data_IF_202993149037
#
_entry.id   IF_202993149037
#
_cell.length_a   1.000
_cell.length_b   1.000
_cell.length_c   1.000
_cell.angle_alpha   90.00
_cell.angle_beta   90.00
_cell.angle_gamma   90.00
#
_symmetry.space_group_name_H-M   'P 1'
#
loop_
_entity.id
_entity.type
_entity.pdbx_description
1 polymer ?
#
# COMPACT_ATOMS: atom_id res chain seq x y z
N UNK A 1 41.42 51.73 -43.85
CA UNK A 1 42.77 51.92 -43.95
C UNK A 1 43.23 50.93 -43.90
N UNK A 2 43.70 50.22 -44.69
CA UNK A 2 44.79 48.55 -44.29
C UNK A 2 44.59 47.70 -44.09
N UNK A 3 43.26 46.23 -44.64
CA UNK A 3 44.11 45.11 -45.44
C UNK A 3 45.44 44.32 -44.60
N UNK A 4 45.09 43.34 -44.44
CA UNK A 4 46.34 42.07 -45.02
C UNK A 4 45.61 41.07 -44.45
N UNK A 5 44.99 40.19 -45.71
CA UNK A 5 45.02 39.35 -45.87
C UNK A 5 45.42 38.42 -45.59
N UNK A 6 46.02 36.91 -46.06
CA UNK A 6 45.15 36.23 -47.13
C UNK A 6 45.20 34.25 -46.97
N UNK A 7 44.76 33.67 -47.70
CA UNK A 7 44.47 32.20 -48.53
C UNK A 7 43.43 32.01 -47.60
N UNK A 8 42.37 30.94 -48.17
CA UNK A 8 42.41 30.74 -49.53
C UNK A 8 41.93 28.96 -50.07
N UNK A 9 41.09 28.93 -50.81
CA UNK A 9 40.64 27.45 -51.46
C UNK A 9 39.48 26.66 -51.00
N UNK A 10 38.48 26.76 -51.63
CA UNK A 10 38.07 25.83 -53.18
C UNK A 10 37.09 24.65 -52.20
N UNK A 11 36.21 24.29 -52.66
CA UNK A 11 35.15 23.63 -53.14
C UNK A 11 34.96 22.26 -52.34
N UNK A 12 33.99 22.33 -52.00
CA UNK A 12 32.50 21.05 -52.06
C UNK A 12 33.35 19.56 -52.05
N UNK A 13 33.05 18.85 -51.18
CA UNK A 13 32.80 17.34 -50.92
C UNK A 13 31.54 16.89 -50.39
N UNK A 14 30.51 15.94 -50.91
CA UNK A 14 29.29 15.33 -50.24
C UNK A 14 29.81 14.08 -49.70
N UNK A 15 29.43 14.03 -48.52
CA UNK A 15 30.03 12.79 -47.79
C UNK A 15 28.70 12.26 -47.43
N UNK A 16 28.15 11.11 -47.83
CA UNK A 16 27.09 10.76 -47.44
C UNK A 16 27.15 9.22 -46.38
N UNK A 17 26.86 9.93 -44.94
CA UNK A 17 27.02 8.71 -44.16
C UNK A 17 26.18 8.03 -44.06
N UNK A 18 26.29 6.60 -44.28
CA UNK A 18 25.75 5.36 -44.05
C UNK A 18 25.71 5.39 -42.99
N UNK A 19 24.36 5.72 -41.92
CA UNK A 19 23.77 5.46 -41.03
C UNK A 19 23.33 3.55 -41.19
N UNK A 20 24.08 2.83 -40.69
CA UNK A 20 23.99 1.30 -40.13
C UNK A 20 23.10 1.63 -38.97
N UNK A 21 22.39 1.09 -39.19
CA UNK A 21 21.05 0.75 -38.21
C UNK A 21 21.52 -1.19 -37.92
N UNK A 22 22.26 -1.79 -36.97
CA UNK A 22 22.68 -2.72 -35.99
C UNK A 22 21.44 -3.04 -35.70
N UNK A 23 20.78 -3.60 -36.02
CA UNK A 23 19.62 -3.94 -35.69
C UNK A 23 20.39 -4.84 -34.51
N UNK A 24 19.84 -4.42 -33.12
CA UNK A 24 20.46 -5.30 -31.80
C UNK A 24 18.42 -6.04 -31.46
N UNK A 25 18.61 -7.33 -31.36
CA UNK A 25 17.32 -7.72 -31.31
C UNK A 25 17.21 -7.38 -29.62
N UNK A 26 15.99 -7.03 -29.01
CA UNK A 26 16.15 -6.31 -27.95
C UNK A 26 16.25 -7.51 -26.73
N UNK A 27 17.40 -7.25 -26.19
CA UNK A 27 17.60 -7.97 -24.81
C UNK A 27 16.50 -7.08 -23.62
N UNK A 28 15.51 -7.53 -23.42
CA UNK A 28 14.59 -7.15 -22.00
C UNK A 28 15.77 -7.17 -20.69
N UNK A 29 15.58 -5.50 -20.98
CA UNK A 29 16.60 -5.33 -19.49
C UNK A 29 16.02 -5.90 -18.12
N UNK A 30 15.86 -7.23 -18.00
CA UNK A 30 15.17 -7.15 -16.91
C UNK A 30 15.90 -6.88 -15.69
N UNK A 31 15.00 -5.68 -14.73
CA UNK A 31 15.25 -4.82 -14.11
C UNK A 31 16.05 -5.37 -12.84
N UNK A 32 17.29 -5.51 -12.01
CA UNK A 32 18.21 -6.37 -10.56
C UNK A 32 17.14 -6.35 -9.97
N UNK A 33 17.23 -7.07 -8.82
CA UNK A 33 16.23 -6.92 -7.57
C UNK A 33 17.27 -5.95 -7.04
N UNK A 34 15.94 -4.62 -6.60
CA UNK A 34 16.19 -3.52 -5.74
C UNK A 34 15.80 -2.44 -7.09
N UNK A 35 15.58 -2.65 -8.31
CA UNK A 35 14.85 -1.87 -9.16
C UNK A 35 13.42 -1.09 -8.82
N UNK A 36 13.45 -0.11 -9.31
CA UNK A 36 11.85 0.58 -9.26
C UNK A 36 11.16 1.06 -10.36
N UNK A 37 10.13 0.13 -10.68
CA UNK A 37 9.13 0.86 -11.17
C UNK A 37 8.35 1.56 -11.56
N UNK A 38 8.14 2.75 -12.18
CA UNK A 38 7.30 4.02 -11.51
C UNK A 38 6.17 3.98 -12.62
N UNK A 39 4.84 3.91 -12.05
CA UNK A 39 3.57 4.26 -12.95
C UNK A 39 3.08 5.86 -12.17
N UNK A 40 2.88 6.66 -13.16
CA UNK A 40 2.41 7.65 -13.09
C UNK A 40 0.83 7.67 -13.47
N UNK A 41 0.06 7.81 -12.50
CA UNK A 41 -1.68 7.09 -12.85
C UNK A 41 -2.46 8.48 -13.07
N UNK A 42 -3.22 9.62 -11.99
CA UNK A 42 -3.44 10.95 -12.20
C UNK A 42 -2.34 11.80 -11.83
N UNK A 43 -2.69 12.66 -13.11
CA UNK A 43 -1.35 13.67 -13.01
C UNK A 43 -1.78 15.38 -13.51
N UNK A 44 -1.65 16.26 -12.28
CA UNK A 44 -1.79 17.49 -12.32
C UNK A 44 -3.21 17.17 -12.52
N UNK A 45 -4.49 16.19 -12.02
CA UNK A 45 -5.60 16.15 -12.19
C UNK A 45 -6.06 17.51 -11.68
N UNK A 46 -6.75 18.35 -12.55
CA UNK A 46 -7.91 19.04 -11.40
C UNK A 46 -9.04 19.01 -10.55
N UNK A 47 -9.57 18.75 -9.32
CA UNK A 47 -10.28 18.93 -8.98
C UNK A 47 -10.62 19.98 -7.64
N UNK A 48 -12.27 19.53 -8.08
CA UNK A 48 -13.03 20.69 -7.26
C UNK A 48 -14.39 19.83 -7.29
N UNK A 49 -15.52 20.64 -6.54
CA UNK A 49 -17.17 20.14 -6.38
C UNK A 49 -17.12 19.18 -5.67
N UNK A 50 -16.32 18.65 -4.77
CA UNK A 50 -16.47 17.44 -4.23
C UNK A 50 -16.56 16.10 -5.46
N UNK A 51 -16.72 15.87 -6.93
CA UNK A 51 -16.43 14.87 -7.29
C UNK A 51 -15.14 13.57 -7.25
N UNK A 52 -15.63 12.79 -7.67
CA UNK A 52 -14.94 11.75 -7.93
C UNK A 52 -14.51 11.36 -9.16
N UNK A 53 -12.72 11.80 -9.70
CA UNK A 53 -12.36 11.52 -11.06
C UNK A 53 -11.78 9.88 -10.66
N UNK A 54 -12.46 9.35 -11.79
CA UNK A 54 -12.43 7.96 -12.04
C UNK A 54 -11.57 8.16 -13.54
N UNK A 55 -10.49 6.83 -13.55
CA UNK A 55 -9.97 6.64 -14.67
C UNK A 55 -9.20 5.19 -14.51
N UNK A 56 -8.83 4.74 -15.80
CA UNK A 56 -8.38 3.22 -15.59
C UNK A 56 -6.87 3.65 -15.59
N UNK A 57 -5.69 2.93 -15.47
CA UNK A 57 -4.48 3.15 -15.55
C UNK A 57 -3.69 1.24 -15.51
N UNK A 58 -2.63 1.01 -17.00
CA UNK A 58 -1.88 0.17 -16.29
C UNK A 58 -1.17 0.06 -15.65
N UNK A 59 -0.60 -0.92 -14.38
CA UNK A 59 -0.06 -1.34 -13.41
C UNK A 59 0.86 -2.42 -14.37
N UNK A 60 1.95 -2.96 -13.70
CA UNK A 60 2.94 -3.91 -13.52
C UNK A 60 1.89 -5.37 -13.34
N UNK A 61 2.01 -6.49 -14.43
CA UNK A 61 1.89 -7.31 -14.10
C UNK A 61 2.16 -8.29 -13.07
N UNK A 62 2.03 -9.57 -12.77
CA UNK A 62 2.14 -10.36 -11.59
C UNK A 62 2.69 -11.18 -11.81
N UNK A 63 3.56 -11.02 -13.18
CA UNK A 63 4.95 -11.70 -13.52
C UNK A 63 6.28 -11.02 -12.79
N UNK A 64 6.29 -9.58 -12.31
CA UNK A 64 7.55 -9.56 -11.61
C UNK A 64 6.99 -9.44 -10.16
N UNK A 65 8.18 -9.69 -9.35
CA UNK A 65 7.85 -9.75 -7.70
C UNK A 65 8.11 -8.49 -6.90
N UNK A 66 7.16 -7.65 -6.49
CA UNK A 66 7.61 -6.78 -5.70
C UNK A 66 7.51 -7.21 -3.98
N UNK A 67 8.69 -6.48 -3.31
CA UNK A 67 8.55 -6.06 -2.01
C UNK A 67 8.04 -5.37 -1.40
N UNK A 68 7.46 -3.99 -2.22
CA UNK A 68 6.93 -2.92 -1.69
C UNK A 68 6.25 -2.14 -2.71
N UNK A 69 5.13 -1.35 -2.57
CA UNK A 69 4.51 -0.56 -3.58
C UNK A 69 4.47 0.19 -2.64
N UNK A 70 5.02 1.48 -2.78
CA UNK A 70 4.51 2.76 -2.20
C UNK A 70 3.85 4.26 -3.22
N UNK A 71 2.98 4.40 -3.17
CA UNK A 71 1.99 5.54 -3.62
C UNK A 71 2.78 7.39 -3.27
N UNK A 72 2.94 7.96 -4.06
CA UNK A 72 2.81 9.28 -4.19
C UNK A 72 2.04 10.05 -4.49
N UNK A 73 1.44 10.83 -3.27
CA UNK A 73 0.12 11.50 -3.61
C UNK A 73 0.80 12.88 -3.72
N UNK A 74 1.02 13.16 -4.34
CA UNK A 74 0.45 14.86 -4.34
C UNK A 74 0.21 16.15 -4.85
N UNK A 75 -0.46 16.93 -4.28
CA UNK A 75 -1.11 17.99 -3.73
C UNK A 75 -0.21 19.36 -4.27
N UNK A 76 -0.94 19.98 -5.21
CA UNK A 76 -0.20 21.56 -6.17
C UNK A 76 -1.47 22.32 -6.20
N UNK A 77 -0.97 23.33 -6.12
CA UNK A 77 -1.77 24.65 -6.34
C UNK A 77 -2.14 25.11 -7.29
N UNK A 78 -3.36 25.27 -8.16
CA UNK A 78 -3.18 25.74 -9.58
C UNK A 78 -2.88 27.48 -9.56
N UNK A 79 -2.63 27.77 -10.58
CA UNK A 79 -1.90 29.31 -10.56
C UNK A 79 -3.12 29.82 -10.50
N UNK A 80 -4.50 29.42 -10.76
CA UNK A 80 -5.64 30.63 -10.04
C UNK A 80 -5.95 30.38 -8.68
N UNK A 81 -4.92 29.51 -8.07
CA UNK A 81 -5.41 29.57 -6.50
C UNK A 81 -5.74 28.17 -5.90
N UNK A 82 -5.94 27.60 -4.78
CA UNK A 82 -6.42 26.42 -4.46
C UNK A 82 -7.47 26.65 -3.08
N UNK A 83 -8.04 25.82 -3.35
CA UNK A 83 -8.59 25.71 -2.14
C UNK A 83 -8.17 25.73 -0.58
N UNK A 84 -8.36 27.31 0.08
CA UNK A 84 -7.58 27.40 1.34
C UNK A 84 -7.83 26.95 2.13
N UNK A 85 -8.71 25.36 2.43
CA UNK A 85 -8.91 25.01 3.49
C UNK A 85 -8.31 23.35 3.22
N UNK A 86 -8.39 22.96 4.63
CA UNK A 86 -7.86 21.37 4.74
C UNK A 86 -9.22 20.59 4.66
N UNK A 87 -8.85 19.54 3.46
CA UNK A 87 -10.08 19.09 2.88
C UNK A 87 -9.35 17.60 3.07
N UNK A 88 -10.58 17.05 3.27
CA UNK A 88 -10.84 15.48 3.06
C UNK A 88 -10.53 14.98 1.74
N UNK A 89 -9.43 14.16 1.45
CA UNK A 89 -8.99 13.36 0.24
C UNK A 89 -8.80 11.91 -0.19
N UNK A 90 -8.95 11.10 -0.73
CA UNK A 90 -8.75 9.63 -0.90
C UNK A 90 -8.16 9.16 -2.23
N UNK A 91 -7.66 8.39 -2.15
CA UNK A 91 -7.56 6.97 -3.77
C UNK A 91 -8.60 6.15 -2.80
N UNK A 92 -8.83 5.54 -4.17
CA UNK A 92 -10.22 4.28 -3.99
C UNK A 92 -9.81 3.41 -4.73
N UNK A 93 -9.30 2.09 -4.39
CA UNK A 93 -9.15 1.11 -5.87
C UNK A 93 -10.68 0.42 -5.85
N UNK A 94 -11.05 0.48 -7.32
CA UNK A 94 -12.73 -0.20 -7.66
C UNK A 94 -12.24 -1.75 -8.10
N UNK A 95 -13.29 -2.41 -8.06
CA UNK A 95 -12.99 -3.57 -8.70
C UNK A 95 -14.28 -4.12 -8.99
N UNK A 96 -15.31 -3.62 -8.84
CA UNK A 96 -16.20 -3.13 -9.71
C UNK A 96 -17.36 -2.17 -9.38
N UNK A 97 -18.80 -2.02 -9.87
CA UNK A 97 -19.36 -1.15 -9.25
C UNK A 97 -20.11 -0.90 -7.46
N UNK A 98 -19.58 -1.66 -6.60
CA UNK A 98 -20.22 -1.78 -5.15
C UNK A 98 -18.73 -2.05 -4.61
N UNK A 99 -17.55 -3.06 -5.31
CA UNK A 99 -16.35 -3.24 -4.74
C UNK A 99 -15.45 -2.12 -4.94
N UNK A 100 -14.74 -1.52 -3.88
CA UNK A 100 -13.97 -0.95 -3.33
C UNK A 100 -12.83 -0.54 -2.48
N UNK A 101 -11.59 0.07 -2.48
CA UNK A 101 -11.30 -0.16 -1.27
C UNK A 101 -10.14 1.34 -1.51
N UNK A 102 -10.44 1.50 0.17
CA UNK A 102 -9.41 2.89 0.26
C UNK A 102 -7.73 2.69 0.60
N UNK A 103 -6.90 2.98 -0.33
CA UNK A 103 -5.41 2.72 -0.16
C UNK A 103 -5.11 3.81 0.33
N UNK A 104 -5.31 4.87 0.29
CA UNK A 104 -4.94 6.01 1.08
C UNK A 104 -5.84 7.26 1.33
N UNK A 105 -5.97 7.97 2.53
CA UNK A 105 -6.02 8.94 2.78
C UNK A 105 -5.36 10.17 3.09
N UNK A 106 -5.46 11.32 3.07
CA UNK A 106 -4.82 12.57 3.01
C UNK A 106 -5.88 13.89 3.42
N UNK A 107 -5.43 14.22 4.12
CA UNK A 107 -5.75 15.88 4.31
C UNK A 107 -5.00 16.87 3.42
N UNK A 108 -5.86 17.85 2.77
CA UNK A 108 -4.90 18.90 2.17
C UNK A 108 -4.56 19.71 2.90
N UNK A 109 -3.06 20.84 2.51
CA UNK A 109 -3.07 21.56 3.53
C UNK A 109 -4.26 22.97 3.25
N UNK A 110 -3.70 23.40 4.47
CA UNK A 110 -3.94 24.96 4.31
C UNK A 110 -3.18 26.29 3.46
N UNK A 111 -3.36 26.55 2.66
CA UNK A 111 -2.99 27.46 2.13
C UNK A 111 -1.35 27.59 1.51
N UNK A 112 -0.87 27.27 0.49
CA UNK A 112 0.66 26.29 0.57
C UNK A 112 1.00 27.53 -0.40
N UNK A 113 0.12 28.97 -0.84
CA UNK A 113 1.13 29.58 -2.04
C UNK A 113 1.29 31.10 -1.42
N UNK A 114 2.17 31.78 -1.68
CA UNK A 114 2.62 32.79 -1.34
C UNK A 114 4.46 32.80 -0.53
N UNK A 115 5.42 33.57 0.28
CA UNK A 115 6.36 33.55 0.30
C UNK A 115 6.56 32.69 1.47
N UNK A 116 7.33 31.80 0.95
CA UNK A 116 7.82 30.60 1.73
C UNK A 116 7.29 29.69 2.14
N UNK A 117 6.05 29.43 1.53
CA UNK A 117 5.06 28.34 0.93
C UNK A 117 5.97 27.23 0.28
N UNK A 118 5.43 25.68 0.74
CA UNK A 118 5.75 24.96 -0.40
C UNK A 118 5.45 24.87 -2.16
N UNK A 119 4.32 25.08 -2.15
CA UNK A 119 3.52 25.60 -3.35
C UNK A 119 2.98 24.23 -3.68
N UNK A 120 3.70 23.06 -3.45
CA UNK A 120 2.95 21.71 -3.18
C UNK A 120 3.44 21.11 -2.41
N UNK A 121 2.53 19.88 -1.76
CA UNK A 121 3.05 19.26 -1.07
C UNK A 121 3.27 17.04 -1.20
N UNK A 122 3.86 16.29 -1.32
CA UNK A 122 3.75 15.17 -1.51
C UNK A 122 3.88 14.33 -0.46
N UNK A 123 2.77 13.21 0.12
CA UNK A 123 3.07 12.26 0.96
C UNK A 123 3.06 11.09 -0.01
N UNK A 124 3.97 9.99 1.09
CA UNK A 124 4.25 8.83 0.78
C UNK A 124 3.22 7.85 1.72
N UNK A 125 2.40 6.76 0.61
CA UNK A 125 1.52 5.59 1.48
C UNK A 125 2.29 4.25 0.95
N UNK A 126 2.06 3.98 2.06
CA UNK A 126 2.44 2.42 1.81
C UNK A 126 1.21 1.48 1.79
N UNK A 127 1.24 1.35 0.25
CA UNK A 127 -0.13 0.56 -0.06
C UNK A 127 0.49 -0.98 -0.47
N UNK A 128 1.43 -1.32 -0.34
CA UNK A 128 2.14 -2.82 -0.60
C UNK A 128 0.84 -4.41 -0.36
N UNK A 129 -0.18 -3.72 0.83
CA UNK A 129 -0.97 -4.46 1.37
C UNK A 129 -2.15 -4.76 0.31
N UNK A 130 -2.24 -3.80 -0.86
CA UNK A 130 -3.00 -4.21 -1.61
C UNK A 130 -2.59 -4.33 -3.13
N UNK A 131 -1.46 -5.08 -3.17
CA UNK A 131 -0.52 -5.51 -4.18
C UNK A 131 -1.49 -7.12 -4.79
N UNK A 132 -2.06 -7.58 -4.25
CA UNK A 132 -2.88 -8.25 -4.88
C UNK A 132 -4.21 -7.79 -5.66
N UNK A 133 -4.44 -6.94 -5.91
CA UNK A 133 -4.98 -5.77 -6.46
C UNK A 133 -4.72 -4.74 -7.54
N UNK A 134 -3.64 -4.39 -6.85
CA UNK A 134 -2.67 -3.14 -7.94
C UNK A 134 -1.68 -3.95 -8.80
N UNK A 135 -2.17 -5.00 -9.69
CA UNK A 135 -1.65 -5.28 -11.07
C UNK A 135 -2.50 -5.22 -11.94
N UNK A 136 -1.59 -5.27 -13.42
CA UNK A 136 -2.72 -4.88 -14.72
C UNK A 136 -3.47 -3.43 -14.60
N UNK A 137 -4.52 -3.85 -15.40
CA UNK A 137 -5.61 -2.67 -15.78
C UNK A 137 -6.32 -2.61 -14.28
N UNK A 138 -6.23 -1.49 -13.37
CA UNK A 138 -6.80 -1.12 -12.33
C UNK A 138 -7.75 -0.02 -12.40
N UNK A 139 -9.28 -0.07 -12.10
CA UNK A 139 -9.77 1.43 -11.93
C UNK A 139 -9.63 2.28 -10.19
N UNK A 140 -9.12 3.44 -10.59
CA UNK A 140 -8.67 3.95 -9.45
C UNK A 140 -10.01 5.60 -9.52
N UNK A 141 -10.46 5.64 -8.12
CA UNK A 141 -11.19 6.66 -8.12
C UNK A 141 -10.31 7.50 -7.14
N UNK A 142 -9.73 9.09 -8.03
CA UNK A 142 -9.68 10.53 -6.48
C UNK A 142 -10.43 11.03 -6.04
N UNK A 143 -10.16 11.46 -4.78
CA UNK A 143 -11.56 12.46 -4.57
C UNK A 143 -10.60 13.49 -3.73
N UNK A 144 -11.04 14.75 -3.43
CA UNK A 144 -10.63 15.84 -2.74
C UNK A 144 -11.94 16.46 -2.29
N UNK A 145 -12.70 16.59 -1.09
CA UNK A 145 -14.00 16.88 -0.50
C UNK A 145 -13.97 18.49 -0.49
N UNK A 146 -13.25 19.25 -1.57
CA UNK A 146 -13.43 20.64 -2.06
C UNK A 146 -14.72 21.22 -2.80
N UNK A 147 -15.52 22.44 -2.02
CA UNK A 147 -16.78 22.92 -2.55
C UNK A 147 -16.11 24.54 -3.26
N UNK A 148 -14.82 24.45 -3.46
CA UNK A 148 -14.55 25.41 -4.04
C UNK A 148 -14.77 25.73 -5.79
N UNK A 149 -15.46 26.82 -6.32
CA UNK A 149 -16.18 26.57 -7.42
C UNK A 149 -14.63 27.59 -8.40
N UNK A 150 -15.19 27.16 -9.89
CA UNK A 150 -14.52 27.69 -10.48
C UNK A 150 -13.20 27.51 -11.29
N UNK A 151 -12.22 28.23 -11.34
CA UNK A 151 -10.57 27.88 -11.79
C UNK A 151 -9.98 27.35 -10.55
N UNK A 152 -10.68 27.50 -9.34
CA UNK A 152 -9.59 27.57 -7.77
C UNK A 152 -10.09 25.67 -7.37
N UNK A 153 -9.23 25.38 -6.57
CA UNK A 153 -9.23 23.68 -6.53
C UNK A 153 -7.73 23.02 -6.47
N UNK A 154 -7.45 21.94 -6.72
CA UNK A 154 -6.41 21.35 -6.41
C UNK A 154 -6.21 20.63 -7.43
N UNK A 155 -4.39 20.62 -7.34
CA UNK A 155 -3.97 19.70 -8.85
C UNK A 155 -3.47 18.31 -8.17
N UNK A 156 -3.86 17.29 -7.97
CA UNK A 156 -3.86 15.99 -7.71
C UNK A 156 -3.05 15.23 -8.38
N UNK A 157 -1.79 14.52 -8.40
CA UNK A 157 -0.88 13.78 -8.98
C UNK A 157 -0.51 12.61 -8.26
N UNK A 158 -0.82 11.13 -9.09
CA UNK A 158 -0.50 9.90 -7.93
C UNK A 158 0.24 8.82 -8.80
N UNK A 159 1.49 8.60 -8.36
CA UNK A 159 2.26 7.82 -8.45
C UNK A 159 2.52 6.56 -8.22
N UNK A 160 2.55 5.66 -8.59
CA UNK A 160 3.11 4.20 -7.86
C UNK A 160 4.45 3.69 -8.13
N UNK A 161 5.54 3.77 -7.10
CA UNK A 161 6.90 2.82 -7.18
C UNK A 161 7.06 1.58 -6.75
N UNK A 162 6.63 0.76 -7.63
CA UNK A 162 6.78 -0.99 -7.89
C UNK A 162 8.30 -1.34 -7.25
N UNK A 163 8.77 -1.54 -6.27
CA UNK A 163 10.20 -1.75 -6.08
C UNK A 163 10.21 -3.34 -5.63
N UNK A 164 11.03 -3.90 -6.40
CA UNK A 164 11.79 -5.09 -7.01
C UNK A 164 11.88 -6.11 -5.58
N UNK A 165 11.74 -7.31 -5.53
CA UNK A 165 12.21 -7.97 -4.47
C UNK A 165 11.08 -9.20 -3.93
N UNK A 166 11.50 -9.96 -3.03
CA UNK A 166 10.84 -10.75 -2.51
C UNK A 166 10.41 -10.21 -0.42
N UNK A 167 9.08 -10.87 -0.64
CA UNK A 167 8.66 -10.94 0.76
C UNK A 167 8.24 -12.28 1.57
N UNK A 168 8.54 -11.93 2.57
CA UNK A 168 8.41 -13.46 3.45
C UNK A 168 6.88 -14.41 2.96
N UNK A 169 6.26 -13.26 3.16
CA UNK A 169 4.55 -13.61 3.66
C UNK A 169 4.59 -12.77 2.48
N UNK A 170 3.69 -12.65 1.26
CA UNK A 170 2.72 -12.35 0.40
C UNK A 170 1.30 -12.06 0.88
N UNK A 171 0.88 -10.33 0.98
CA UNK A 171 -0.70 -10.30 1.06
C UNK A 171 -0.66 -10.72 -0.40
N UNK A 172 -2.19 -11.83 -0.08
CA UNK A 172 -2.82 -12.43 -1.09
C UNK A 172 -4.32 -12.33 -1.16
N UNK A 173 -4.85 -11.91 0.14
CA UNK A 173 -6.38 -11.29 -0.02
C UNK A 173 -6.67 -10.02 0.98
N UNK A 174 -7.73 -9.31 0.45
CA UNK A 174 -7.76 -7.90 1.07
C UNK A 174 -9.46 -7.94 1.35
N UNK A 175 -10.02 -8.13 2.62
CA UNK A 175 -11.27 -7.80 2.78
C UNK A 175 -11.86 -6.59 3.83
N UNK A 176 -12.42 -5.96 3.20
CA UNK A 176 -13.29 -4.80 3.65
C UNK A 176 -13.91 -5.22 4.81
N UNK A 177 -13.71 -5.01 5.72
CA UNK A 177 -14.64 -4.72 7.22
C UNK A 177 -15.61 -3.51 7.57
N UNK A 178 -15.21 -2.08 7.38
CA UNK A 178 -15.87 -1.00 7.55
C UNK A 178 -16.05 -0.51 6.25
N UNK A 179 -16.52 0.38 5.96
CA UNK A 179 -16.52 1.94 4.77
C UNK A 179 -17.87 3.00 4.88
N UNK A 180 -17.31 3.63 6.16
CA UNK A 180 -18.30 4.46 6.30
C UNK A 180 -17.71 5.77 6.34
N UNK A 181 -18.31 6.64 5.81
CA UNK A 181 -17.75 8.13 5.73
C UNK A 181 -18.11 9.09 6.89
N UNK A 182 -19.15 8.71 7.57
CA UNK A 182 -20.16 9.63 8.31
C UNK A 182 -20.63 8.59 9.54
N UNK A 183 -19.86 8.05 10.46
CA UNK A 183 -20.42 7.58 11.56
C UNK A 183 -20.56 8.52 12.68
N UNK A 184 -21.89 8.79 13.11
CA UNK A 184 -22.38 9.97 14.00
C UNK A 184 -22.04 9.58 15.50
N UNK A 185 -21.07 10.69 16.15
CA UNK A 185 -20.68 10.27 17.26
C UNK A 185 -21.18 11.19 18.57
N UNK A 186 -22.35 10.26 19.50
CA UNK A 186 -22.76 11.45 20.54
C UNK A 186 -24.09 11.58 21.00
N UNK A 187 -25.22 11.17 19.82
CA UNK A 187 -26.23 11.20 19.63
C UNK A 187 -26.53 9.63 20.18
N UNK A 188 -27.28 9.27 21.53
CA UNK A 188 -27.73 8.17 21.45
C UNK A 188 -29.09 7.73 20.89
N UNK A 189 -29.61 8.53 20.09
CA UNK A 189 -30.99 7.97 19.05
C UNK A 189 -30.08 7.05 18.27
N UNK A 190 -28.58 7.36 17.76
CA UNK A 190 -28.61 7.10 16.43
C UNK A 190 -27.17 6.52 16.92
N UNK A 191 -26.52 5.33 17.68
CA UNK A 191 -25.09 5.37 18.31
C UNK A 191 -24.32 4.37 17.34
N UNK A 192 -22.63 4.73 17.55
CA UNK A 192 -22.13 4.19 16.13
C UNK A 192 -22.45 3.00 15.70
N UNK A 193 -22.98 1.80 16.54
CA UNK A 193 -23.34 0.66 16.18
C UNK A 193 -24.09 0.40 15.02
N UNK A 194 -25.07 1.50 14.70
CA UNK A 194 -25.34 1.05 13.35
C UNK A 194 -24.98 1.09 12.29
N UNK A 195 -23.63 2.11 12.13
CA UNK A 195 -22.79 2.23 10.93
C UNK A 195 -21.29 1.03 11.48
N UNK A 196 -21.44 0.76 12.29
CA UNK A 196 -19.92 -0.13 12.86
C UNK A 196 -20.18 -1.50 13.09
N UNK A 197 -21.13 -2.29 12.73
CA UNK A 197 -21.96 -3.72 13.49
C UNK A 197 -20.77 -4.52 13.21
N UNK A 198 -20.58 -5.37 14.41
CA UNK A 198 -19.47 -6.70 14.49
C UNK A 198 -19.63 -7.30 12.89
N UNK A 199 -18.49 -7.64 12.73
CA UNK A 199 -18.32 -8.44 10.95
C UNK A 199 -18.16 -9.90 11.80
N UNK A 200 -18.54 -10.80 10.83
CA UNK A 200 -18.41 -11.83 10.48
C UNK A 200 -17.41 -12.60 8.94
N UNK A 201 -16.62 -12.81 9.65
CA UNK A 201 -15.19 -13.15 8.19
C UNK A 201 -15.19 -14.40 8.21
N UNK A 202 -15.18 -14.92 6.72
CA UNK A 202 -14.31 -16.14 6.62
C UNK A 202 -13.01 -15.85 6.19
N UNK A 203 -11.96 -16.35 7.08
CA UNK A 203 -10.25 -16.66 6.79
C UNK A 203 -9.78 -17.62 6.07
N UNK A 204 -9.43 -17.51 5.09
CA UNK A 204 -8.58 -18.17 4.18
C UNK A 204 -8.00 -19.48 4.71
N UNK A 205 -8.34 -20.67 4.45
CA UNK A 205 -7.46 -21.79 4.98
C UNK A 205 -5.88 -21.89 4.67
N UNK A 206 -5.53 -20.77 3.52
CA UNK A 206 -3.97 -20.95 3.22
C UNK A 206 -3.28 -19.26 4.14
N UNK A 207 -3.90 -18.51 4.73
CA UNK A 207 -3.47 -17.77 5.51
C UNK A 207 -2.54 -18.29 6.77
N UNK A 208 -1.11 -17.85 6.62
CA UNK A 208 -0.25 -17.70 7.69
C UNK A 208 0.06 -16.62 8.32
N UNK A 209 -0.88 -15.62 8.40
CA UNK A 209 -0.46 -14.13 8.85
C UNK A 209 -1.51 -13.42 8.66
N UNK A 210 -2.09 -12.50 9.74
CA UNK A 210 -3.20 -11.61 9.07
C UNK A 210 -2.97 -10.28 9.76
N UNK A 211 -3.34 -9.35 9.02
CA UNK A 211 -3.46 -7.59 9.86
C UNK A 211 -4.56 -6.98 9.63
N UNK A 212 -5.28 -6.25 10.36
CA UNK A 212 -6.10 -5.43 10.84
C UNK A 212 -5.47 -3.71 10.30
N UNK A 213 -5.41 -3.11 9.53
CA UNK A 213 -5.80 -1.57 9.30
C UNK A 213 -7.12 -0.79 9.11
N UNK A 214 -7.06 -0.23 10.08
CA UNK A 214 -8.03 1.36 10.53
C UNK A 214 -7.61 2.04 9.88
N UNK A 215 -8.18 3.23 9.21
CA UNK A 215 -7.73 4.28 8.54
C UNK A 215 -9.37 5.65 9.43
N UNK A 216 -8.80 6.01 10.55
CA UNK A 216 -9.98 7.00 10.92
C UNK A 216 -9.78 8.58 11.42
N UNK A 217 -10.64 9.11 10.83
CA UNK A 217 -10.44 10.62 11.29
C UNK A 217 -11.89 11.31 11.81
N UNK A 218 -11.30 11.97 12.93
CA UNK A 218 -12.63 12.29 13.84
C UNK A 218 -12.66 13.74 13.06
N UNK A 219 -13.76 14.48 12.67
CA UNK A 219 -14.48 15.71 12.41
C UNK A 219 -15.40 16.68 13.14
N UNK A 220 -16.05 17.99 13.43
CA UNK A 220 -16.62 18.27 13.95
C UNK A 220 -16.04 19.48 14.88
N UNK A 221 -16.49 20.55 15.55
CA UNK A 221 -16.17 21.20 16.62
C UNK A 221 -17.08 21.68 17.55
N UNK A 222 -16.96 22.42 18.32
CA UNK A 222 -17.99 23.13 19.34
C UNK A 222 -18.64 22.34 19.79
N UNK A 223 -18.58 20.93 20.18
CA UNK A 223 -19.33 20.27 20.99
C UNK A 223 -18.66 19.63 22.24
N UNK A 224 -19.43 19.16 22.79
CA UNK A 224 -18.90 18.52 24.37
C UNK A 224 -17.74 18.10 24.27
N UNK A 225 -16.37 18.20 24.93
CA UNK A 225 -15.13 17.92 24.71
C UNK A 225 -14.79 17.88 23.84
N UNK A 226 -15.18 19.47 22.41
CA UNK A 226 -14.83 19.55 21.42
C UNK A 226 -14.49 18.36 20.20
N UNK A 227 -15.21 17.56 20.76
CA UNK A 227 -15.46 16.49 19.38
C UNK A 227 -15.56 16.85 18.13
N UNK A 228 -15.55 16.17 17.12
CA UNK A 228 -14.58 14.81 17.30
C UNK A 228 -13.51 15.63 16.58
N UNK A 229 -13.01 16.93 16.38
CA UNK A 229 -11.95 16.66 15.72
C UNK A 229 -10.43 17.34 16.88
N UNK A 230 -11.02 17.56 17.88
CA UNK A 230 -9.97 18.22 18.55
C UNK A 230 -10.61 17.57 19.94
N UNK A 231 -11.02 16.28 19.89
CA UNK A 231 -11.01 15.24 21.27
C UNK A 231 -10.14 14.41 21.25
N UNK A 232 -9.30 13.92 22.20
CA UNK A 232 -8.57 12.83 22.14
C UNK A 232 -9.57 11.28 22.73
N UNK A 233 -9.70 10.22 21.95
CA UNK A 233 -10.49 9.34 22.09
C UNK A 233 -10.03 8.23 21.95
N UNK A 234 -9.85 6.79 23.13
CA UNK A 234 -9.24 6.09 22.44
C UNK A 234 -10.42 4.92 22.21
N UNK A 235 -10.28 4.27 21.16
CA UNK A 235 -11.29 3.14 20.32
C UNK A 235 -10.73 2.04 20.64
N UNK A 236 -11.85 1.11 20.14
CA UNK A 236 -11.22 -0.54 20.44
C UNK A 236 -11.50 -1.19 19.36
N UNK A 237 -10.24 -1.99 19.17
CA UNK A 237 -10.84 -3.23 17.68
C UNK A 237 -10.66 -4.74 18.50
N UNK A 238 -11.71 -5.12 18.81
CA UNK A 238 -12.02 -6.67 19.47
C UNK A 238 -11.78 -7.53 18.32
N UNK A 239 -11.26 -8.89 18.44
CA UNK A 239 -11.16 -10.04 17.38
C UNK A 239 -11.05 -11.26 18.25
N UNK A 240 -12.05 -12.22 17.89
CA UNK A 240 -12.38 -12.97 18.77
C UNK A 240 -12.40 -12.81 20.40
N UNK A 241 -11.41 -13.17 21.48
CA UNK A 241 -11.35 -12.62 22.32
C UNK A 241 -10.27 -11.64 22.88
N UNK A 242 -9.36 -11.09 21.70
CA UNK A 242 -8.63 -10.15 21.64
C UNK A 242 -9.06 -8.69 21.59
N UNK A 243 -7.98 -7.64 22.31
CA UNK A 243 -9.06 -6.40 22.26
C UNK A 243 -7.44 -5.64 21.62
N UNK A 244 -7.54 -4.75 20.89
CA UNK A 244 -6.32 -3.76 21.02
C UNK A 244 -7.18 -2.08 20.86
N UNK A 245 -6.25 -1.03 21.99
CA UNK A 245 -6.36 0.12 21.55
C UNK A 245 -6.20 1.10 21.06
N UNK A 246 -6.88 2.24 20.27
CA UNK A 246 -6.69 2.61 19.26
C UNK A 246 -6.50 4.38 19.86
N UNK A 247 -5.68 4.58 20.24
CA UNK A 247 -5.04 6.07 20.80
C UNK A 247 -5.22 7.01 19.70
N UNK A 248 -6.30 7.66 19.46
CA UNK A 248 -6.75 8.58 17.81
C UNK A 248 -6.35 9.97 18.55
N UNK A 249 -4.94 9.89 18.43
CA UNK A 249 -4.30 11.50 18.44
C UNK A 249 -3.61 11.67 17.90
N UNK A 250 -3.33 12.95 16.93
CA UNK A 250 -1.79 13.29 16.32
C UNK A 250 -1.14 14.47 16.72
N UNK A 251 0.00 14.58 17.71
CA UNK A 251 0.56 15.44 18.22
C UNK A 251 1.46 15.66 17.81
N UNK A 252 1.64 15.39 16.42
CA UNK A 252 3.17 16.00 15.30
C UNK A 252 2.27 16.70 13.93
N UNK A 253 1.10 17.66 14.14
CA UNK A 253 0.99 18.16 13.21
C UNK A 253 2.12 19.45 13.33
N UNK A 254 2.65 20.30 13.72
CA UNK A 254 3.88 21.06 13.58
C UNK A 254 4.67 20.81 13.25
N UNK A 255 5.46 19.30 12.96
CA UNK A 255 6.86 18.64 12.27
C UNK A 255 6.80 18.34 10.82
N UNK A 256 5.58 18.68 10.57
CA UNK A 256 4.75 17.90 9.34
C UNK A 256 5.82 18.64 7.80
N UNK A 257 6.13 17.77 7.25
CA UNK A 257 6.78 18.24 5.70
C UNK A 257 6.26 18.93 5.05
N UNK A 258 4.85 18.88 5.12
CA UNK A 258 3.68 20.04 4.29
C UNK A 258 3.87 21.27 5.09
N UNK A 259 5.03 22.08 5.04
CA UNK A 259 5.45 23.25 5.78
C UNK A 259 6.19 24.60 5.44
N UNK A 260 5.71 25.69 5.39
CA UNK A 260 4.87 26.14 6.16
C UNK A 260 3.45 26.22 5.71
N UNK A 261 2.11 25.99 6.54
CA UNK A 261 0.74 26.13 5.92
C UNK A 261 0.36 27.50 6.16
N UNK A 262 -0.71 27.83 5.86
CA UNK A 262 -1.64 29.09 6.35
C UNK A 262 -2.41 28.20 7.17
N UNK A 263 -3.59 29.31 7.87
CA UNK A 263 -4.65 28.75 8.79
C UNK A 263 -3.66 27.39 10.23
N UNK A 264 -4.21 26.69 11.11
CA UNK A 264 -4.28 25.99 12.22
C UNK A 264 -3.70 24.98 11.91
N UNK A 265 -2.55 25.20 10.98
CA UNK A 265 -1.98 23.35 10.93
C UNK A 265 -1.30 22.64 12.33
N UNK A 266 -1.20 23.39 13.09
CA UNK A 266 -0.16 22.98 13.85
C UNK A 266 -0.68 22.26 14.94
N UNK A 267 -1.69 22.62 15.10
CA UNK A 267 -2.54 22.07 16.34
C UNK A 267 -2.92 20.21 15.87
N UNK A 268 -3.17 19.93 17.28
CA UNK A 268 -3.62 18.33 17.03
C UNK A 268 -4.55 18.10 17.25
N UNK A 269 -5.11 16.58 16.17
CA UNK A 269 -6.21 16.46 15.94
C UNK A 269 -6.62 14.94 15.99
N UNK A 270 -7.69 14.26 16.38
CA UNK A 270 -8.27 13.09 16.12
C UNK A 270 -8.18 12.56 14.90
N UNK A 271 -6.27 11.80 14.78
CA UNK A 271 -5.72 11.03 13.92
C UNK A 271 -5.74 11.34 12.71
N UNK A 272 -5.32 12.85 12.44
CA UNK A 272 -4.85 13.52 11.01
C UNK A 272 -4.45 14.71 11.60
N UNK A 273 -3.35 15.15 10.49
CA UNK A 273 -3.30 16.30 10.36
C UNK A 273 -3.69 17.29 9.07
N UNK A 274 -3.47 18.66 9.19
CA UNK A 274 -3.68 19.22 7.54
C UNK A 274 -2.74 19.21 6.86
N UNK A 275 -2.38 18.80 5.54
CA UNK A 275 -0.93 18.68 5.03
C UNK A 275 -0.59 17.22 5.10
N UNK A 276 -1.11 16.44 5.64
CA UNK A 276 -0.77 14.85 5.60
C UNK A 276 -1.43 13.45 5.40
N UNK A 277 -0.78 12.32 4.92
CA UNK A 277 -1.16 11.58 5.07
C UNK A 277 -1.93 10.75 6.04
N UNK A 278 -3.05 10.08 6.14
CA UNK A 278 -3.44 9.54 6.97
C UNK A 278 -3.12 8.61 7.45
N UNK A 279 -2.23 8.23 8.13
CA UNK A 279 -1.68 6.80 9.02
C UNK A 279 -2.61 5.53 9.49
N UNK A 280 -2.68 4.68 8.54
CA UNK A 280 -3.36 3.56 9.24
C UNK A 280 -2.87 2.62 10.47
N UNK A 281 -3.89 2.93 11.15
CA UNK A 281 -3.61 1.75 12.58
C UNK A 281 -3.90 0.71 12.31
N UNK A 282 -2.48 -0.31 12.31
CA UNK A 282 -2.23 -1.67 11.88
C UNK A 282 -1.89 -2.45 12.98
N UNK A 283 -2.96 -3.72 13.18
CA UNK A 283 -2.89 -4.25 13.92
C UNK A 283 -2.44 -5.99 13.50
N UNK A 284 -1.59 -6.59 13.64
CA UNK A 284 -1.06 -7.73 14.10
C UNK A 284 -2.40 -8.47 14.67
N UNK A 285 -2.95 -9.50 13.84
CA UNK A 285 -4.18 -10.02 14.29
C UNK A 285 -4.03 -11.75 14.63
N UNK A 286 -2.76 -12.37 13.60
CA UNK A 286 -2.13 -13.22 13.47
C UNK A 286 -2.57 -14.72 14.21
N UNK A 287 -2.64 -14.27 15.50
CA UNK A 287 -2.68 -15.16 16.83
C UNK A 287 -4.62 -15.16 17.20
N UNK A 288 -5.19 -14.30 16.71
CA UNK A 288 -6.51 -13.87 16.94
C UNK A 288 -7.68 -14.64 16.12
N UNK A 289 -6.90 -15.05 14.87
CA UNK A 289 -7.57 -15.82 14.25
C UNK A 289 -7.30 -16.81 13.70
N UNK A 290 -7.98 -18.07 12.78
CA UNK A 290 -7.65 -19.32 12.57
C UNK A 290 -7.90 -19.44 10.99
N UNK A 291 -6.71 -19.95 10.58
CA UNK A 291 -7.32 -20.60 9.10
C UNK A 291 -8.43 -21.48 8.56
N UNK A 292 -9.12 -21.34 7.32
CA UNK A 292 -10.55 -21.99 7.45
C UNK A 292 -11.79 -21.72 8.32
N UNK A 293 -11.15 -20.68 9.49
CA UNK A 293 -12.64 -20.51 9.68
C UNK A 293 -13.16 -19.01 10.09
N UNK A 294 -14.75 -18.77 10.72
CA UNK A 294 -14.85 -17.22 10.62
C UNK A 294 -14.36 -16.88 12.13
N UNK A 295 -14.00 -15.62 11.68
CA UNK A 295 -13.23 -14.63 12.32
C UNK A 295 -14.20 -13.43 12.95
N UNK A 296 -14.79 -13.09 14.21
CA UNK A 296 -15.43 -12.26 14.87
C UNK A 296 -14.73 -11.23 15.07
N UNK A 297 -15.40 -9.67 14.35
CA UNK A 297 -14.39 -8.46 14.39
C UNK A 297 -15.21 -7.20 14.76
N UNK A 298 -15.17 -6.54 15.54
CA UNK A 298 -15.56 -5.44 16.11
C UNK A 298 -14.77 -4.47 16.34
N UNK A 299 -15.23 -3.02 16.05
CA UNK A 299 -14.76 -2.09 15.99
C UNK A 299 -15.37 -0.85 16.74
N UNK A 300 -15.12 -0.40 18.29
CA UNK A 300 -16.12 0.44 19.06
C UNK A 300 -15.71 1.67 19.62
N UNK A 301 -16.40 2.49 18.99
CA UNK A 301 -15.90 3.78 19.35
C UNK A 301 -15.55 4.22 21.26
N UNK A 302 -15.35 5.03 21.69
CA UNK A 302 -15.13 5.53 22.85
C UNK A 302 -16.43 5.72 23.44
N UNK A 303 -16.96 5.07 24.13
CA UNK A 303 -18.43 5.97 24.65
C UNK A 303 -18.01 7.06 24.99
N UNK A 304 -19.37 7.99 24.82
CA UNK A 304 -19.83 9.40 24.58
C UNK A 304 -20.85 9.79 23.94
N UNK A 305 -20.91 10.87 24.94
CA UNK A 305 -22.25 11.90 24.61
C UNK A 305 -22.42 13.37 24.17
N UNK A 306 -22.99 13.64 23.44
CA UNK A 306 -22.62 14.99 23.11
C UNK A 306 -23.97 16.27 23.01
N UNK A 307 -23.70 16.44 24.52
CA UNK A 307 -24.64 17.09 25.21
C UNK A 307 -24.86 18.48 24.49
N UNK A 308 -23.93 19.22 23.90
CA UNK A 308 -24.01 20.16 22.68
C UNK A 308 -24.49 19.54 21.48
N UNK A 309 -26.00 19.30 21.43
CA UNK A 309 -26.76 19.06 20.13
C UNK A 309 -27.97 19.35 19.85
N UNK A 310 -28.71 19.67 18.85
CA UNK A 310 -30.11 19.75 18.40
C UNK A 310 -30.92 19.27 19.25
N UNK A 311 -30.69 17.94 19.36
CA UNK A 311 -31.54 17.28 19.67
C UNK A 311 -31.46 16.81 20.88
N UNK A 312 -30.74 17.16 21.52
CA UNK A 312 -30.87 16.96 23.48
C UNK A 312 -31.73 18.37 23.69
N UNK A 313 -32.69 17.65 24.65
CA UNK A 313 -33.65 18.51 25.58
C UNK A 313 -33.40 19.43 26.15
N UNK A 314 -31.84 18.95 26.90
CA UNK A 314 -31.27 19.91 27.94
C UNK A 314 -29.99 20.70 27.47
N UNK A 315 -30.00 21.35 25.83
CA UNK A 315 -28.87 22.05 25.65
C UNK A 315 -30.01 23.71 25.50
N UNK A 316 -29.15 23.82 26.33
CA UNK A 316 -29.36 25.15 26.42
C UNK A 316 -28.17 26.53 26.08
N UNK A 317 -28.78 27.20 25.06
CA UNK A 317 -27.83 28.32 24.15
C UNK A 317 -27.07 29.37 25.58
N UNK A 318 -25.54 29.14 25.08
CA UNK A 318 -25.11 30.28 26.47
C UNK A 318 -24.85 29.91 27.82
N UNK A 319 -25.68 28.40 27.94
CA UNK A 319 -25.50 27.46 29.24
C UNK A 319 -24.99 26.48 29.12
N UNK A 320 -25.20 25.20 28.59
CA UNK A 320 -24.76 24.26 28.20
C UNK A 320 -23.63 24.61 27.51
N UNK A 321 -23.83 25.34 26.32
CA UNK A 321 -23.12 25.48 25.12
C UNK A 321 -23.36 26.37 24.40
N UNK A 322 -22.45 27.39 23.77
CA UNK A 322 -22.33 28.60 23.15
C UNK A 322 -23.51 28.68 21.85
N UNK A 323 -23.55 27.65 21.52
CA UNK A 323 -25.00 27.22 20.18
C UNK A 323 -25.42 25.79 20.49
N UNK A 324 -26.39 25.79 20.03
CA UNK A 324 -27.12 24.19 20.73
C UNK A 324 -27.29 23.58 19.32
N UNK A 325 -27.39 24.45 18.18
CA UNK A 325 -27.69 24.22 16.72
C UNK A 325 -26.15 23.78 15.99
N UNK A 326 -26.60 23.38 15.17
CA UNK A 326 -24.82 23.03 14.19
C UNK A 326 -25.21 24.38 13.45
N UNK A 327 -24.20 24.98 12.61
CA UNK A 327 -24.38 26.49 12.02
C UNK A 327 -22.96 26.21 11.29
N UNK A 328 -22.51 25.03 11.21
CA UNK A 328 -21.40 24.78 9.82
C UNK A 328 -20.28 25.73 9.90
N UNK A 329 -20.06 26.50 10.58
CA UNK A 329 -19.03 27.63 11.10
C UNK A 329 -18.28 27.20 12.23
N UNK A 330 -18.74 27.24 13.12
CA UNK A 330 -18.11 26.97 14.67
C UNK A 330 -18.72 25.92 15.66
N UNK A 331 -19.47 25.14 15.29
CA UNK A 331 -20.30 24.26 15.83
C UNK A 331 -21.19 23.41 14.70
N UNK A 332 -20.62 22.09 14.32
CA UNK A 332 -20.28 21.28 13.53
C UNK A 332 -20.97 19.66 14.00
N UNK A 333 -21.76 18.75 13.45
CA UNK A 333 -21.58 17.53 13.97
C UNK A 333 -20.59 16.92 14.24
N UNK A 334 -20.30 16.02 15.24
CA UNK A 334 -18.99 15.20 15.74
C UNK A 334 -19.19 14.25 14.65
N UNK A 335 -18.13 13.79 14.05
CA UNK A 335 -18.61 12.27 13.44
C UNK A 335 -17.19 11.93 13.02
N UNK A 336 -16.91 10.84 12.65
CA UNK A 336 -15.91 9.84 12.35
C UNK A 336 -16.04 9.27 10.87
N UNK A 337 -15.10 9.61 9.92
CA UNK A 337 -14.86 8.96 8.48
C UNK A 337 -14.06 7.29 8.79
N UNK A 338 -14.30 6.32 8.75
CA UNK A 338 -13.77 5.33 8.77
C UNK A 338 -13.71 4.21 7.92
N UNK A 339 -12.46 4.01 7.28
CA UNK A 339 -12.22 2.64 6.75
C UNK A 339 -11.53 1.48 7.21
N UNK A 340 -11.64 0.34 6.86
CA UNK A 340 -11.18 -0.74 7.06
C UNK A 340 -10.93 -1.80 7.04
N UNK A 341 -9.92 -2.72 6.76
CA UNK A 341 -9.70 -3.81 5.86
C UNK A 341 -9.10 -4.97 6.64
N UNK A 342 -9.40 -6.33 6.56
CA UNK A 342 -7.94 -7.28 7.03
C UNK A 342 -7.12 -7.53 5.80
N UNK A 343 -5.89 -8.19 6.12
CA UNK A 343 -5.27 -8.51 4.73
C UNK A 343 -4.86 -9.88 5.20
N UNK A 344 -5.10 -10.97 4.38
CA UNK A 344 -4.40 -12.57 4.50
C UNK A 344 -3.32 -12.19 3.45
N UNK A 345 -2.50 -12.93 4.13
CA UNK A 345 -0.72 -13.20 3.70
C UNK A 345 -0.22 -14.52 4.12
N UNK A 346 0.06 -15.29 2.69
CA UNK A 346 0.65 -16.56 2.93
C UNK A 346 1.97 -16.47 2.64
N UNK A 347 2.92 -17.27 2.89
CA UNK A 347 4.15 -18.12 2.58
C UNK A 347 4.17 -17.53 1.15
N UNK A 348 5.35 -16.97 0.83
CA UNK A 348 6.07 -16.71 -0.72
C UNK A 348 6.55 -17.99 -0.50
N UNK A 349 6.24 -18.65 -1.56
CA UNK A 349 7.12 -19.70 -1.91
C UNK A 349 8.37 -19.74 -2.67
N UNK A 350 9.21 -18.29 -3.30
CA UNK A 350 9.75 -17.94 -4.25
C UNK A 350 10.95 -17.16 -3.49
N UNK A 351 10.94 -16.98 -1.88
CA UNK A 351 11.63 -15.92 -1.03
C UNK A 351 13.35 -16.93 -1.50
N UNK A 352 13.23 -18.37 -1.98
CA UNK A 352 14.64 -19.16 -1.69
C UNK A 352 14.83 -19.04 -3.21
N UNK A 353 13.84 -19.04 -4.03
CA UNK A 353 14.02 -19.52 -5.73
C UNK A 353 14.37 -17.77 -6.45
N UNK A 354 15.26 -18.17 -7.53
CA UNK A 354 16.05 -17.09 -8.55
C UNK A 354 15.82 -17.78 -9.70
N UNK A 355 15.19 -17.00 -10.60
CA UNK A 355 15.32 -17.43 -12.26
C UNK A 355 16.81 -16.72 -12.39
N UNK A 356 17.39 -17.35 -13.22
CA UNK A 356 18.47 -17.10 -13.87
C UNK A 356 18.67 -16.96 -15.33
N UNK A 357 17.89 -17.73 -16.10
CA UNK A 357 17.49 -17.27 -17.36
C UNK A 357 16.07 -17.83 -18.02
N UNK A 358 15.82 -16.92 -18.79
CA UNK A 358 14.14 -17.49 -19.27
C UNK A 358 14.31 -18.14 -20.94
N UNK A 359 15.67 -18.41 -21.32
CA UNK A 359 15.65 -19.57 -22.02
C UNK A 359 14.94 -20.96 -22.29
N UNK A 360 14.24 -21.06 -22.97
CA UNK A 360 13.66 -22.20 -22.48
C UNK A 360 14.35 -23.51 -22.68
N UNK A 361 14.68 -24.11 -21.37
CA UNK A 361 15.61 -25.31 -21.07
C UNK A 361 14.95 -26.43 -22.64
N UNK A 362 16.27 -27.21 -23.21
CA UNK A 362 15.66 -28.68 -23.97
C UNK A 362 14.76 -29.62 -23.16
N UNK A 363 15.43 -29.72 -21.78
CA UNK A 363 14.88 -30.79 -20.95
C UNK A 363 14.24 -30.36 -19.18
N UNK A 364 14.04 -31.02 -18.58
CA UNK A 364 13.84 -30.73 -17.13
C UNK A 364 15.69 -31.39 -16.67
N UNK A 365 15.91 -30.70 -15.43
CA UNK A 365 17.53 -30.94 -14.97
C UNK A 365 17.75 -30.45 -13.18
N UNK A 366 17.55 -31.35 -12.39
CA UNK A 366 18.63 -31.04 -11.42
C UNK A 366 19.69 -30.90 -11.14
N UNK A 367 20.73 -29.93 -10.60
CA UNK A 367 22.20 -29.92 -10.50
C UNK A 367 22.36 -30.57 -9.34
N UNK A 368 24.00 -30.97 -9.19
CA UNK A 368 24.31 -31.15 -7.60
C UNK A 368 24.82 -29.37 -7.13
N UNK A 369 23.98 -29.28 -5.77
CA UNK A 369 24.13 -28.49 -4.84
C UNK A 369 25.93 -27.86 -4.67
N UNK A 370 26.05 -26.56 -4.82
CA UNK A 370 27.45 -26.20 -4.64
C UNK A 370 26.94 -24.77 -3.49
N UNK A 371 27.85 -24.95 -2.41
CA UNK A 371 29.13 -25.68 -2.57
C UNK A 371 28.46 -27.38 -1.55
N UNK A 372 29.15 -28.42 -1.86
CA UNK A 372 28.83 -29.49 -1.52
C UNK A 372 30.36 -30.35 -1.23
N UNK A 373 30.60 -30.72 0.13
CA UNK A 373 29.82 -30.26 1.50
C UNK A 373 29.49 -28.77 1.78
N UNK A 374 28.97 -28.47 2.37
CA UNK A 374 28.61 -26.65 2.91
C UNK A 374 28.33 -26.33 3.95
N UNK A 375 28.67 -25.18 4.52
CA UNK A 375 28.30 -24.72 5.71
C UNK A 375 27.67 -23.24 5.92
N UNK A 376 26.85 -23.08 6.41
CA UNK A 376 25.46 -23.13 6.51
C UNK A 376 24.56 -23.42 5.54
N UNK A 377 25.07 -22.51 4.11
CA UNK A 377 24.01 -22.86 3.21
C UNK A 377 24.89 -22.94 1.81
N UNK A 378 24.11 -23.76 1.55
CA UNK A 378 24.04 -24.10 -0.13
C UNK A 378 23.26 -23.61 -1.23
N UNK A 379 23.66 -23.66 -3.15
CA UNK A 379 23.06 -23.71 -4.10
C UNK A 379 22.62 -24.36 -4.61
N UNK A 380 21.12 -24.98 -4.91
CA UNK A 380 20.79 -25.59 -5.61
C UNK A 380 20.36 -25.02 -6.92
N UNK A 381 20.66 -26.08 -8.00
CA UNK A 381 20.22 -25.16 -9.58
C UNK A 381 19.19 -26.38 -10.24
N UNK A 382 18.33 -25.81 -10.90
CA UNK A 382 17.72 -26.63 -12.27
C UNK A 382 16.79 -26.08 -12.83
N UNK A 383 16.30 -26.90 -14.04
CA UNK A 383 15.83 -26.20 -14.96
C UNK A 383 14.27 -27.01 -14.80
N UNK A 384 13.30 -26.10 -15.59
CA UNK A 384 11.58 -26.27 -16.19
C UNK A 384 11.54 -26.08 -17.83
N UNK A 385 11.60 -26.96 -18.25
CA UNK A 385 11.75 -27.10 -19.61
C UNK A 385 9.93 -26.58 -20.18
N UNK A 386 8.86 -26.73 -19.48
CA UNK A 386 7.79 -25.95 -19.55
C UNK A 386 6.68 -25.80 -18.04
N UNK A 387 6.14 -25.19 -18.39
CA UNK A 387 5.31 -24.54 -17.04
C UNK A 387 4.59 -25.86 -16.35
N UNK A 388 4.67 -25.86 -15.22
CA UNK A 388 4.51 -27.15 -14.42
C UNK A 388 4.58 -26.29 -12.66
N UNK A 389 3.81 -26.87 -12.09
CA UNK A 389 4.10 -27.10 -10.79
C UNK A 389 5.33 -27.86 -10.33
N UNK A 390 6.26 -27.08 -9.14
CA UNK A 390 7.24 -27.72 -8.87
C UNK A 390 7.10 -27.75 -7.39
N UNK A 391 8.29 -28.30 -6.96
CA UNK A 391 8.21 -28.45 -5.08
C UNK A 391 9.57 -29.36 -5.47
N UNK A 392 10.51 -28.51 -4.71
CA UNK A 392 11.44 -28.67 -4.25
C UNK A 392 11.97 -28.86 -2.53
N UNK A 393 12.17 -30.04 -2.19
CA UNK A 393 11.86 -30.62 -1.01
C UNK A 393 12.95 -31.09 -0.19
N UNK A 394 13.76 -30.98 0.82
CA UNK A 394 14.86 -31.49 1.97
C UNK A 394 13.85 -32.55 2.82
N UNK A 395 14.73 -33.86 2.72
CA UNK A 395 14.74 -34.93 3.49
C UNK A 395 15.53 -35.03 4.12
N UNK A 396 15.90 -35.81 5.32
CA UNK A 396 16.78 -36.61 6.30
C UNK A 396 17.37 -37.86 5.74
N UNK A 397 17.48 -38.81 6.05
CA UNK A 397 18.45 -40.18 6.05
C UNK A 397 17.42 -40.86 6.30
N UNK A 398 16.43 -40.59 6.83
CA UNK A 398 15.14 -41.05 7.47
C UNK A 398 14.16 -41.31 6.03
N UNK A 399 14.08 -40.28 5.79
CA UNK A 399 13.40 -39.98 4.79
C UNK A 399 12.01 -39.20 4.99
N UNK A 400 12.04 -37.98 6.22
CA UNK A 400 11.46 -37.27 6.77
C UNK A 400 11.60 -36.06 5.95
N UNK A 401 10.57 -35.37 5.73
CA UNK A 401 10.57 -33.79 4.96
C UNK A 401 10.90 -33.04 6.29
N UNK A 402 12.15 -32.04 6.21
CA UNK A 402 13.06 -31.56 7.11
C UNK A 402 13.00 -29.59 6.82
N UNK A 403 12.65 -29.44 5.79
CA UNK A 403 12.67 -28.55 4.88
C UNK A 403 11.30 -28.30 3.57
N UNK A 404 11.01 -27.34 2.83
CA UNK A 404 10.09 -27.22 1.75
C UNK A 404 11.19 -25.18 1.10
N UNK A 405 11.76 -25.91 0.05
CA UNK A 405 12.69 -24.89 -0.17
C UNK A 405 11.42 -23.69 -1.33
N UNK A 406 10.79 -24.82 -1.84
CA UNK A 406 10.17 -23.99 -2.97
C UNK A 406 8.86 -24.92 -3.14
N UNK A 407 7.50 -24.17 -3.37
CA UNK A 407 6.27 -25.57 -3.83
C UNK A 407 5.33 -24.10 -4.53
N UNK A 408 5.41 -24.67 -5.98
CA UNK A 408 4.55 -23.39 -6.97
C UNK A 408 4.41 -23.45 -8.47
N UNK A 409 4.25 -22.42 -8.96
CA UNK A 409 3.89 -22.85 -10.45
C UNK A 409 5.36 -22.21 -10.95
N UNK A 410 6.24 -22.87 -11.72
CA UNK A 410 7.66 -21.90 -12.86
C UNK A 410 7.23 -22.42 -14.07
N UNK A 411 7.04 -20.97 -14.77
CA UNK A 411 7.40 -20.84 -15.77
C UNK A 411 8.84 -21.74 -16.57
N UNK A 412 9.26 -21.87 -17.80
CA UNK A 412 9.92 -22.47 -18.62
C UNK A 412 11.36 -21.29 -18.25
N UNK A 413 12.69 -21.95 -17.76
CA UNK A 413 13.75 -21.56 -17.42
C UNK A 413 14.74 -22.23 -16.75
N UNK A 414 15.49 -21.40 -16.23
CA UNK A 414 16.50 -21.75 -14.97
C UNK A 414 16.45 -21.28 -13.61
N UNK A 415 16.72 -22.09 -12.79
CA UNK A 415 16.64 -21.62 -11.37
C UNK A 415 18.00 -21.57 -10.46
N UNK A 416 17.79 -21.43 -9.33
CA UNK A 416 18.66 -20.99 -8.21
C UNK A 416 17.76 -21.10 -7.00
N UNK A 417 17.94 -21.99 -6.07
CA UNK A 417 17.24 -21.65 -4.67
C UNK A 417 18.41 -22.22 -3.67
N UNK A 418 18.25 -21.23 -2.73
CA UNK A 418 19.35 -21.04 -1.29
C UNK A 418 18.48 -21.84 -0.74
N UNK A 419 19.19 -22.86 0.27
CA UNK A 419 19.00 -23.11 1.51
C UNK A 419 19.84 -23.39 2.49
N UNK A 420 19.54 -22.60 3.61
CA UNK A 420 20.43 -22.09 4.85
C UNK A 420 19.23 -23.30 6.02
N UNK A 421 20.76 -24.05 6.16
CA UNK A 421 20.15 -25.30 7.53
C UNK A 421 21.01 -25.03 8.24
N UNK A 422 21.50 -23.59 8.81
CA UNK A 422 21.87 -23.12 10.11
C UNK A 422 21.36 -23.77 11.50
N UNK A 423 20.13 -23.82 11.57
CA UNK A 423 19.25 -24.50 12.52
C UNK A 423 18.80 -26.62 12.23
N UNK A 424 19.93 -27.32 11.52
CA UNK A 424 19.91 -28.39 11.32
C UNK A 424 21.77 -28.67 11.81
N UNK A 425 21.33 -30.27 12.04
CA UNK A 425 22.46 -30.82 12.82
C UNK A 425 23.08 -31.54 11.49
N UNK A 426 24.68 -31.68 11.58
CA UNK A 426 25.46 -31.84 10.45
C UNK A 426 25.05 -33.27 10.19
N UNK A 427 25.08 -33.60 8.98
CA UNK A 427 24.67 -34.91 8.30
C UNK A 427 24.67 -34.92 7.03
N UNK A 428 24.38 -35.77 6.39
CA UNK A 428 23.50 -36.11 4.84
C UNK A 428 22.17 -35.38 4.70
N UNK A 429 21.88 -34.73 3.98
CA UNK A 429 20.51 -34.69 3.17
C UNK A 429 20.12 -35.07 1.42
N UNK A 430 18.68 -35.39 1.65
CA UNK A 430 18.34 -35.47 0.22
C UNK A 430 17.50 -34.26 -0.17
N UNK A 431 17.92 -33.74 -1.18
CA UNK A 431 16.92 -32.94 -1.84
C UNK A 431 16.11 -33.24 -3.29
N UNK A 432 14.89 -33.08 -3.41
CA UNK A 432 13.78 -33.69 -4.34
C UNK A 432 13.56 -32.63 -5.43
N UNK A 433 13.38 -32.88 -6.10
CA UNK A 433 12.87 -31.53 -7.42
C UNK A 433 11.68 -32.45 -8.10
N UNK A 434 10.43 -32.27 -7.83
CA UNK A 434 9.31 -32.54 -8.75
C UNK A 434 8.84 -31.59 -9.77
N UNK A 435 8.44 -31.90 -10.93
CA UNK A 435 8.32 -31.02 -11.87
C UNK A 435 6.94 -31.38 -13.19
N UNK A 436 5.83 -31.71 -12.49
CA UNK A 436 4.94 -32.53 -13.38
C UNK A 436 5.17 -33.98 -13.62
N UNK A 437 5.66 -34.64 -14.74
CA UNK A 437 6.16 -35.86 -14.89
C UNK A 437 7.45 -36.49 -14.44
N UNK A 438 8.35 -34.80 -13.86
CA UNK A 438 9.93 -35.28 -13.97
C UNK A 438 10.09 -35.22 -12.52
N UNK A 439 10.59 -36.20 -11.74
CA UNK A 439 11.50 -36.50 -10.17
C UNK A 439 12.81 -36.78 -10.70
N UNK A 440 13.34 -36.03 -9.58
CA UNK A 440 15.29 -35.90 -9.54
C UNK A 440 15.14 -35.78 -8.41
N UNK A 441 16.40 -36.74 -7.76
CA UNK A 441 16.88 -37.03 -6.25
C UNK A 441 18.13 -36.68 -6.00
N UNK A 442 19.13 -35.99 -4.95
CA UNK A 442 20.12 -35.62 -5.16
C UNK A 442 20.53 -35.43 -3.70
N UNK A 443 22.22 -35.94 -3.14
CA UNK A 443 22.30 -35.86 -1.93
C UNK A 443 23.12 -35.20 -1.42
N UNK A 444 23.18 -33.95 -0.09
CA UNK A 444 24.29 -32.88 -0.05
C UNK A 444 24.81 -33.07 1.39
N UNK A 445 25.67 -32.35 2.12
CA UNK A 445 26.60 -33.17 3.19
C UNK A 445 26.86 -31.55 3.83
N UNK A 446 25.70 -31.54 5.33
CA UNK A 446 26.01 -30.08 5.58
C UNK A 446 27.38 -30.62 6.81
N UNK A 447 28.09 -29.57 6.59
CA UNK A 447 29.03 -29.98 8.36
C UNK A 447 29.35 -28.72 9.10
N UNK A 448 29.05 -28.85 10.06
CA UNK A 448 29.53 -27.45 10.93
C UNK A 448 30.48 -27.29 11.29
#
# INVERSE_FOLDING_TARGET
MKNNLLFGFIRKFFILILLFIFFIPGKELKASPGDTTWVTTFNQNFQNWADVHYASFNLPDTNTHYKQILMFYTIGCPASGCDPWDRLGWVRLYVDSTTNYEIARVITPYNIVGGGYPGQCVFVNDVTDFMPLLHDQVRLGSYIESWIGGTRGWLVTVKFAFIEGELADKPFKVVNLYQDNHVLYGDPANPPETHLPQQNVSVDPQTSKAKIRVVTTGHGQGNSDNAAEFSFKIHTLLVGSNSFAHSLWRGDCSTNPCSPQGGTWQYARAGWCPGASVIPWENDVTSSITPGQNAVIDYNLQAYENFCRPTNPSCVNGVTCSDCNFNYNGHTEPHYTIQSQLILYKPNPFINIQNINSEIPASYLLEQNYPNPFNPSTTIQFEISKASFVRLYIYDVQGKLVDNIFEGNLNPGSFKAQWNAGDKPSGIYIYKLEAGDFSSTKRMMLVK
#
